data_IF_199436338925
#
_entry.id   IF_199436338925
#
_cell.length_a   1.000
_cell.length_b   1.000
_cell.length_c   1.000
_cell.angle_alpha   90.00
_cell.angle_beta   90.00
_cell.angle_gamma   90.00
#
_symmetry.space_group_name_H-M   'P 1'
#
loop_
_entity.id
_entity.type
_entity.pdbx_description
1 polymer ?
#
# COMPACT_ATOMS: atom_id res chain seq x y z
N UNK A 1 1.61 14.80 14.65
CA UNK A 1 2.28 13.80 14.26
C UNK A 1 2.52 13.54 13.10
N UNK A 2 3.47 13.27 12.07
CA UNK A 2 3.47 12.88 11.11
C UNK A 2 3.73 11.15 11.54
N UNK A 3 2.73 10.65 11.55
CA UNK A 3 2.56 9.30 11.43
C UNK A 3 2.94 8.60 10.02
N UNK A 4 4.50 8.31 9.54
CA UNK A 4 5.21 7.78 8.35
C UNK A 4 5.18 6.13 8.81
N UNK A 5 5.10 6.01 9.83
CA UNK A 5 5.81 4.66 9.62
C UNK A 5 4.24 3.38 11.04
N UNK A 6 3.74 2.74 10.31
CA UNK A 6 2.92 1.74 10.76
C UNK A 6 3.29 -0.10 10.78
N UNK A 7 2.71 -0.35 11.81
CA UNK A 7 3.46 -1.86 12.29
C UNK A 7 2.16 -2.86 11.79
N UNK A 8 2.21 -3.42 10.68
CA UNK A 8 1.25 -4.57 10.11
C UNK A 8 1.50 -5.38 10.84
N UNK A 9 0.60 -6.53 11.07
CA UNK A 9 0.01 -7.67 11.74
C UNK A 9 1.65 -7.89 12.84
N UNK A 10 1.87 -6.76 13.88
CA UNK A 10 2.73 -6.48 14.81
C UNK A 10 4.19 -7.40 14.32
N UNK A 11 4.17 -7.53 13.19
CA UNK A 11 5.89 -7.79 12.49
C UNK A 11 6.75 -7.16 11.29
N UNK A 12 5.51 -6.58 10.55
CA UNK A 12 6.46 -5.74 9.46
C UNK A 12 5.76 -4.02 9.33
N UNK A 13 7.12 -3.72 9.30
CA UNK A 13 7.42 -2.30 9.74
C UNK A 13 7.27 -1.59 8.26
N UNK A 14 6.31 -0.78 8.02
CA UNK A 14 5.43 -0.20 6.74
C UNK A 14 6.21 1.60 7.18
N UNK A 15 7.04 1.76 6.35
CA UNK A 15 7.50 3.16 6.07
C UNK A 15 6.93 3.98 4.93
N UNK A 16 6.20 4.79 5.47
CA UNK A 16 5.46 5.25 4.31
C UNK A 16 6.21 6.67 3.22
N UNK A 17 7.32 7.02 4.28
CA UNK A 17 7.87 8.40 3.39
C UNK A 17 9.60 7.29 2.68
N UNK A 18 9.70 5.86 3.25
CA UNK A 18 10.62 5.24 2.56
C UNK A 18 10.56 4.77 1.84
N UNK A 19 8.76 4.33 1.35
CA UNK A 19 7.97 3.57 0.73
C UNK A 19 8.61 1.89 1.08
N UNK A 20 8.52 1.67 2.19
CA UNK A 20 9.67 0.03 2.60
C UNK A 20 8.70 -0.91 3.48
N UNK A 21 8.41 -1.71 3.19
CA UNK A 21 7.93 -3.19 3.79
C UNK A 21 9.03 -3.18 4.58
N UNK A 22 9.27 -3.95 5.89
CA UNK A 22 10.75 -4.28 6.48
C UNK A 22 10.09 -5.02 7.68
N UNK A 23 10.89 -6.53 7.34
CA UNK A 23 10.39 -7.79 8.63
C UNK A 23 12.18 -8.41 8.94
N UNK A 24 12.63 -8.21 10.34
CA UNK A 24 13.67 -8.32 10.64
C UNK A 24 14.71 -7.47 9.74
N UNK A 25 15.93 -8.61 9.39
CA UNK A 25 16.91 -7.62 8.71
C UNK A 25 16.14 -7.99 7.00
N UNK A 26 14.66 -8.34 6.38
CA UNK A 26 14.40 -8.02 5.30
C UNK A 26 13.86 -6.72 5.14
N UNK A 27 14.04 -5.86 3.90
CA UNK A 27 13.25 -4.84 3.25
C UNK A 27 13.27 -4.80 2.10
N UNK A 28 12.12 -4.69 1.47
CA UNK A 28 11.31 -4.34 0.17
C UNK A 28 10.98 -3.09 -0.11
N UNK A 29 11.03 -2.48 -0.94
CA UNK A 29 10.50 -1.29 -1.46
C UNK A 29 8.88 -1.85 -2.15
N UNK A 30 8.34 -0.74 -1.75
CA UNK A 30 7.12 -0.78 -2.48
C UNK A 30 6.69 0.28 -3.60
N UNK A 31 6.17 0.31 -4.46
CA UNK A 31 5.55 1.49 -5.39
C UNK A 31 4.60 2.58 -4.63
N UNK A 32 4.55 3.73 -4.80
CA UNK A 32 3.71 4.73 -4.52
C UNK A 32 2.27 4.23 -4.81
N UNK A 33 1.47 3.82 -5.44
CA UNK A 33 0.32 2.91 -5.79
C UNK A 33 0.27 2.28 -4.72
N UNK A 34 1.11 1.42 -4.19
CA UNK A 34 0.64 0.38 -3.10
C UNK A 34 1.33 1.04 -1.80
N UNK A 35 1.70 1.76 -1.56
CA UNK A 35 1.94 3.23 -0.56
C UNK A 35 1.06 3.64 -0.31
N UNK A 36 -0.22 4.25 -1.24
CA UNK A 36 -1.37 5.14 -0.82
C UNK A 36 -2.02 4.06 -1.09
N UNK A 37 -2.20 2.67 -1.55
CA UNK A 37 -3.27 2.01 -1.02
C UNK A 37 -3.23 1.15 0.76
N UNK A 38 -1.87 0.91 1.02
CA UNK A 38 -1.34 0.96 2.57
C UNK A 38 -2.17 2.15 3.51
N UNK A 39 -1.96 3.26 2.81
CA UNK A 39 -2.48 4.55 3.53
C UNK A 39 -4.15 4.57 3.60
N UNK A 40 -4.53 4.21 2.11
CA UNK A 40 -6.29 3.80 2.40
C UNK A 40 -6.33 3.07 3.05
N UNK A 41 -5.96 2.26 3.16
CA UNK A 41 -6.60 0.95 4.68
C UNK A 41 -6.28 1.31 5.97
N UNK A 42 -5.23 2.14 6.09
CA UNK A 42 -5.02 2.56 7.40
C UNK A 42 -5.65 3.97 7.56
N UNK A 43 -6.13 4.44 6.52
CA UNK A 43 -7.41 5.48 6.75
C UNK A 43 -9.33 5.09 6.88
N UNK A 44 -8.98 3.86 6.97
CA UNK A 44 -10.41 3.05 7.30
C UNK A 44 -11.23 3.27 5.89
N UNK A 45 -10.46 3.14 4.45
CA UNK A 45 -11.41 2.93 3.17
C UNK A 45 -10.85 1.71 2.67
N UNK A 46 -11.90 1.32 2.61
CA UNK A 46 -12.03 -0.52 2.24
C UNK A 46 -12.98 -0.79 0.77
N UNK A 47 -14.22 0.32 0.66
CA UNK A 47 -14.63 -0.04 -1.04
C UNK A 47 -13.37 0.49 -2.08
N UNK A 48 -13.82 -0.16 -2.81
CA UNK A 48 -13.41 -0.37 -4.19
C UNK A 48 -13.13 1.24 -4.81
N UNK A 49 -14.10 1.62 -4.63
CA UNK A 49 -14.51 3.40 -5.75
C UNK A 49 -13.59 4.20 -4.59
N UNK A 50 -13.13 4.42 -3.28
CA UNK A 50 -12.90 4.98 -2.51
C UNK A 50 -11.43 5.02 -2.13
N UNK A 51 -10.95 3.40 -2.48
CA UNK A 51 -9.73 3.15 -2.58
C UNK A 51 -9.11 3.76 -3.92
N UNK A 52 -9.63 3.25 -5.00
CA UNK A 52 -9.82 4.25 -6.41
C UNK A 52 -9.28 5.00 -6.72
N UNK A 53 -10.46 6.51 -6.02
CA UNK A 53 -10.31 7.64 -5.67
C UNK A 53 -8.84 7.98 -5.22
N UNK A 54 -8.77 7.17 -3.26
CA UNK A 54 -7.37 7.63 -3.09
C UNK A 54 -6.17 7.49 -3.54
N UNK A 55 -6.04 6.53 -4.13
CA UNK A 55 -4.67 5.98 -5.01
C UNK A 55 -4.36 6.81 -6.00
N UNK A 56 -5.62 7.13 -6.80
CA UNK A 56 -5.46 7.62 -8.27
C UNK A 56 -5.93 8.98 -8.25
N UNK A 57 -7.21 9.70 -8.04
CA UNK A 57 -7.57 10.69 -8.13
C UNK A 57 -6.79 11.85 -8.40
N UNK A 58 -5.84 11.95 -7.94
CA UNK A 58 -4.96 13.12 -8.00
C UNK A 58 -3.63 13.02 -9.28
N UNK A 59 -3.84 12.14 -10.06
CA UNK A 59 -3.16 11.70 -11.00
C UNK A 59 -3.74 11.93 -12.62
N UNK A 60 -5.01 12.56 -12.41
CA UNK A 60 -5.72 12.93 -13.45
C UNK A 60 -6.08 11.85 -14.36
N UNK A 61 -6.37 10.73 -14.68
CA UNK A 61 -6.01 9.97 -15.10
C UNK A 61 -7.35 8.63 -15.11
N UNK A 62 -7.86 8.29 -16.11
CA UNK A 62 -9.11 7.21 -16.32
C UNK A 62 -8.56 6.11 -15.31
N UNK A 63 -8.74 5.13 -14.38
CA UNK A 63 -8.08 4.35 -14.06
C UNK A 63 -9.34 3.24 -14.17
N UNK A 64 -8.71 2.07 -15.28
CA UNK A 64 -9.61 0.75 -15.61
C UNK A 64 -9.64 0.17 -13.87
N UNK A 65 -10.91 -0.96 -13.56
CA UNK A 65 -10.81 -1.78 -12.96
C UNK A 65 -9.76 -2.68 -13.01
N UNK A 66 -9.55 -3.08 -14.12
CA UNK A 66 -8.22 -4.33 -14.01
C UNK A 66 -7.20 -3.15 -13.34
N UNK A 67 -6.23 -2.18 -13.28
CA UNK A 67 -5.09 -1.74 -12.51
C UNK A 67 -5.82 -1.77 -11.07
N UNK A 68 -6.76 -1.67 -10.72
CA UNK A 68 -7.34 -1.79 -9.31
C UNK A 68 -6.81 -2.92 -8.85
N UNK A 69 -7.09 -4.18 -9.88
CA UNK A 69 -6.88 -5.52 -8.94
C UNK A 69 -5.23 -6.05 -9.69
N UNK A 70 -4.73 -5.35 -10.60
CA UNK A 70 -3.08 -6.00 -10.13
C UNK A 70 -2.49 -4.68 -9.20
N UNK A 71 -2.87 -4.13 -9.03
CA UNK A 71 -2.16 -3.34 -7.50
C UNK A 71 -2.46 -4.08 -6.41
N UNK A 72 -3.75 -4.67 -5.98
CA UNK A 72 -4.37 -5.45 -5.27
C UNK A 72 -3.66 -6.49 -5.16
N UNK A 73 -3.02 -7.37 -6.60
CA UNK A 73 -2.05 -8.40 -6.67
C UNK A 73 -0.75 -8.71 -6.20
N UNK A 74 -0.20 -7.22 -6.78
CA UNK A 74 1.30 -6.73 -6.48
C UNK A 74 1.75 -6.76 -4.97
N UNK A 75 0.47 -6.28 -4.49
CA UNK A 75 0.45 -5.68 -2.88
C UNK A 75 0.37 -7.10 -2.15
N UNK A 76 0.11 -8.61 -2.52
CA UNK A 76 -0.19 -9.44 -2.32
C UNK A 76 1.03 -10.30 -2.01
N UNK A 77 1.45 -10.22 -3.48
CA UNK A 77 3.01 -10.85 -3.54
C UNK A 77 4.06 -10.07 -2.37
N UNK A 78 4.08 -8.63 -2.60
CA UNK A 78 4.98 -8.33 -1.29
C UNK A 78 5.01 -8.46 -0.42
N UNK A 79 3.48 -8.47 0.06
CA UNK A 79 3.62 -9.25 1.62
C UNK A 79 3.79 -10.69 1.55
N UNK A 80 3.36 -11.50 0.71
CA UNK A 80 4.10 -12.93 0.69
C UNK A 80 5.70 -12.99 0.70
N UNK A 81 5.99 -11.89 -0.52
CA UNK A 81 7.88 -11.75 0.07
C UNK A 81 8.51 -11.69 1.02
N UNK A 82 8.14 -10.65 1.90
CA UNK A 82 8.20 -10.55 3.47
C UNK A 82 8.06 -11.34 4.40
N UNK A 83 6.64 -11.98 3.97
CA UNK A 83 6.35 -13.29 5.06
C UNK A 83 5.15 -12.58 6.11
N UNK A 84 4.42 -12.11 5.37
CA UNK A 84 3.08 -11.50 5.56
C UNK A 84 1.39 -12.42 4.69
#
# INVERSE_FOLDING_TARGET
>A
MNESIFLLDKRVVFDSTKMTLSHGNEIIRVSEAETHLLLAFWHGLYKKEDIIHFVWENRGGCVSESSYYKLINQMRNDFSSIGL
#
